data_IF_704019042323
#
_entry.id   IF_704019042323
#
_cell.length_a   1.000
_cell.length_b   1.000
_cell.length_c   1.000
_cell.angle_alpha   90.00
_cell.angle_beta   90.00
_cell.angle_gamma   90.00
#
_symmetry.space_group_name_H-M   'P 1'
#
loop_
_entity.id
_entity.type
_entity.pdbx_description
1 polymer ?
#
# COMPACT_ATOMS: atom_id res chain seq x y z
N UNK A 1 -0.66 -1.76 12.71
CA UNK A 1 -0.99 -0.89 11.27
C UNK A 1 0.30 0.47 11.18
N UNK A 2 -0.09 0.64 12.96
CA UNK A 2 0.63 2.27 13.24
C UNK A 2 2.39 1.96 13.03
N UNK A 3 2.93 1.06 13.64
CA UNK A 3 4.29 0.79 12.79
C UNK A 3 4.69 0.92 11.55
N UNK A 4 4.26 0.63 10.70
CA UNK A 4 3.94 1.08 9.47
C UNK A 4 3.73 2.31 9.13
N UNK A 5 3.28 3.01 9.39
CA UNK A 5 2.79 4.12 9.58
C UNK A 5 3.93 5.44 10.10
N UNK A 6 4.20 4.74 11.12
CA UNK A 6 5.76 5.56 11.81
C UNK A 6 7.26 5.42 10.96
N UNK A 7 6.93 4.39 10.39
CA UNK A 7 8.16 4.23 9.54
C UNK A 7 8.08 5.09 7.85
N UNK A 8 7.02 5.26 7.72
CA UNK A 8 7.00 6.29 6.61
C UNK A 8 7.56 7.27 6.25
N UNK A 9 8.25 7.72 5.13
CA UNK A 9 9.07 9.07 4.78
C UNK A 9 8.02 9.44 4.12
N UNK A 10 8.35 11.17 4.98
CA UNK A 10 7.59 12.00 4.62
C UNK A 10 7.74 13.07 3.28
N UNK A 11 8.36 12.73 2.29
CA UNK A 11 8.83 13.29 1.33
C UNK A 11 9.36 12.79 0.15
N UNK A 12 8.97 11.42 0.44
CA UNK A 12 9.58 10.02 -0.78
C UNK A 12 8.74 9.14 -1.05
N UNK A 13 8.68 8.87 -2.40
CA UNK A 13 7.48 7.98 -2.55
C UNK A 13 8.17 6.51 -1.83
N UNK A 14 7.12 5.57 -1.99
CA UNK A 14 7.79 3.83 -2.19
C UNK A 14 6.89 3.17 -2.29
N UNK A 15 7.39 1.64 -2.44
CA UNK A 15 6.25 0.50 -2.86
C UNK A 15 6.73 -0.41 -1.90
N UNK A 16 5.34 -0.56 -1.42
CA UNK A 16 5.29 -1.88 0.07
C UNK A 16 4.73 -2.70 -0.21
N UNK A 17 5.50 -3.77 -0.03
CA UNK A 17 4.67 -5.19 -0.21
C UNK A 17 4.10 -5.33 1.05
N UNK A 18 3.03 -5.78 1.29
CA UNK A 18 2.30 -6.32 2.46
C UNK A 18 1.48 -7.31 2.50
N UNK A 19 1.95 -8.24 3.14
CA UNK A 19 1.31 -9.58 3.25
C UNK A 19 0.60 -9.78 4.65
N UNK A 20 -0.59 -9.32 5.22
CA UNK A 20 -1.52 -9.16 6.57
C UNK A 20 -2.28 -10.60 6.86
N UNK A 21 -2.15 -10.82 7.82
CA UNK A 21 -3.01 -12.13 8.36
C UNK A 21 -4.44 -11.19 8.60
N UNK A 22 -5.44 -11.50 8.08
CA UNK A 22 -6.63 -10.75 8.66
C UNK A 22 -7.48 -12.24 8.91
N UNK A 23 -8.15 -12.00 9.81
CA UNK A 23 -9.93 -12.92 10.20
C UNK A 23 -11.10 -12.38 9.30
N UNK A 24 -11.59 -12.98 8.23
CA UNK A 24 -12.52 -12.37 7.67
C UNK A 24 -13.80 -12.21 8.49
N UNK A 25 -14.83 -11.79 8.36
CA UNK A 25 -16.25 -12.34 9.00
C UNK A 25 -16.97 -13.30 9.08
N UNK A 26 -16.56 -14.32 7.88
CA UNK A 26 -17.33 -15.89 8.20
C UNK A 26 -16.20 -16.81 8.75
N UNK A 27 -15.18 -15.75 9.60
CA UNK A 27 -14.36 -16.82 10.30
C UNK A 27 -13.42 -17.29 9.50
N UNK A 28 -12.61 -17.41 8.56
CA UNK A 28 -11.78 -17.63 7.46
C UNK A 28 -10.59 -17.20 7.60
N UNK A 29 -9.66 -17.76 7.92
CA UNK A 29 -7.80 -16.75 8.01
C UNK A 29 -7.75 -16.55 6.20
N UNK A 30 -7.21 -15.62 6.34
CA UNK A 30 -6.66 -14.85 4.83
C UNK A 30 -5.68 -14.08 5.30
N UNK A 31 -4.29 -14.22 4.02
CA UNK A 31 -3.44 -13.60 3.85
C UNK A 31 -3.48 -12.68 2.89
N UNK A 32 -3.96 -11.72 2.42
CA UNK A 32 -4.34 -10.43 1.57
C UNK A 32 -2.38 -9.96 0.97
N UNK A 33 -2.12 -10.41 -0.30
CA UNK A 33 -0.83 -9.67 -0.54
C UNK A 33 -1.11 -8.71 -1.03
N UNK A 34 -0.98 -7.16 -1.16
CA UNK A 34 -0.82 -6.55 -2.20
C UNK A 34 0.09 -5.33 -1.78
N UNK A 35 -0.10 -4.62 -2.47
CA UNK A 35 1.60 -3.18 -3.26
C UNK A 35 0.61 -2.16 -2.37
N UNK A 36 1.39 -1.57 -1.50
CA UNK A 36 1.01 -0.71 -0.99
C UNK A 36 1.68 0.94 -2.10
N UNK A 37 0.82 1.53 -3.15
CA UNK A 37 1.95 2.72 -3.12
C UNK A 37 1.44 3.95 -2.64
N UNK A 38 2.82 4.08 -2.02
CA UNK A 38 2.94 5.44 -1.32
C UNK A 38 3.34 6.70 -1.83
N UNK A 39 2.90 7.71 -1.72
CA UNK A 39 2.95 8.85 -2.49
C UNK A 39 2.56 10.46 -1.98
N UNK A 40 3.53 10.34 -0.70
CA UNK A 40 3.67 11.95 0.23
C UNK A 40 3.16 12.94 -0.89
N UNK A 41 1.97 14.14 -0.25
CA UNK A 41 1.70 15.23 -1.26
C UNK A 41 3.13 16.15 -2.06
N UNK A 42 3.94 16.00 -0.43
CA UNK A 42 4.98 16.61 -0.23
C UNK A 42 6.06 15.91 -1.18
N UNK A 43 6.17 15.12 -2.10
CA UNK A 43 7.18 14.33 -2.97
C UNK A 43 7.73 15.18 -3.97
N UNK A 44 8.91 15.09 -4.32
CA UNK A 44 9.48 16.37 -5.39
C UNK A 44 8.92 14.84 -6.87
N UNK A 45 8.16 16.17 -7.68
CA UNK A 45 7.70 16.17 -9.11
C UNK A 45 8.07 15.17 -9.85
N UNK A 46 9.70 14.87 -9.83
CA UNK A 46 10.35 14.44 -10.64
C UNK A 46 10.07 12.46 -10.11
N UNK A 47 10.60 12.63 -8.89
CA UNK A 47 9.76 11.11 -8.06
C UNK A 47 9.03 10.96 -8.29
N UNK A 48 8.08 11.69 -8.20
CA UNK A 48 6.26 11.10 -8.13
C UNK A 48 6.17 10.63 -9.45
N UNK A 49 6.64 11.18 -11.11
CA UNK A 49 6.91 10.52 -12.49
C UNK A 49 7.17 9.66 -12.33
N UNK A 50 9.08 9.11 -11.63
CA UNK A 50 9.47 8.42 -11.68
C UNK A 50 8.57 6.61 -11.02
N UNK A 51 8.07 7.02 -9.84
CA UNK A 51 6.87 5.46 -9.36
C UNK A 51 6.19 5.80 -10.08
N UNK A 52 5.52 6.49 -10.29
CA UNK A 52 4.02 6.91 -11.25
C UNK A 52 4.20 5.47 -12.62
N UNK A 53 5.70 6.07 -13.38
CA UNK A 53 5.81 5.02 -14.69
C UNK A 53 6.47 3.28 -14.60
N UNK A 54 6.71 3.43 -12.81
CA UNK A 54 7.25 1.94 -12.16
C UNK A 54 6.27 1.11 -12.08
N UNK A 55 5.06 1.58 -11.59
CA UNK A 55 4.01 0.78 -10.75
C UNK A 55 3.38 -0.21 -11.43
N UNK A 56 3.37 -0.52 -12.88
CA UNK A 56 2.64 -1.40 -13.65
C UNK A 56 4.36 -2.47 -13.94
N UNK A 57 5.52 -2.02 -14.08
CA UNK A 57 6.69 -2.84 -13.59
C UNK A 57 6.07 -3.80 -12.47
N UNK A 58 6.56 -2.74 -11.04
CA UNK A 58 6.88 -3.57 -9.71
C UNK A 58 5.54 -4.35 -9.55
N UNK A 59 4.13 -3.78 -9.65
CA UNK A 59 2.81 -4.84 -9.83
C UNK A 59 3.56 -5.95 -10.65
N UNK A 60 3.68 -6.01 -11.72
CA UNK A 60 3.81 -7.81 -12.37
C UNK A 60 5.48 -8.22 -11.81
N UNK A 61 6.45 -7.72 -11.49
CA UNK A 61 7.47 -8.35 -10.93
C UNK A 61 6.88 -8.95 -9.69
N UNK A 62 6.16 -8.13 -8.74
CA UNK A 62 6.05 -8.78 -7.17
C UNK A 62 5.28 -9.78 -7.61
N UNK A 63 4.15 -10.35 -8.84
CA UNK A 63 3.12 -11.06 -8.84
C UNK A 63 1.91 -10.73 -7.97
N UNK A 64 1.69 -8.87 -7.69
CA UNK A 64 0.48 -8.68 -7.07
C UNK A 64 -1.21 -8.25 -7.66
N UNK A 65 -1.75 -8.76 -6.91
CA UNK A 65 -2.93 -8.76 -8.15
C UNK A 65 -3.53 -6.97 -8.13
N UNK A 66 -3.46 -6.87 -6.39
CA UNK A 66 -4.39 -5.26 -5.83
C UNK A 66 -3.25 -4.60 -5.72
N UNK A 67 -3.10 -3.44 -6.00
CA UNK A 67 -2.71 -2.11 -5.68
C UNK A 67 -3.68 -1.32 -4.77
N UNK A 68 -3.15 -0.96 -3.82
CA UNK A 68 -4.10 0.34 -3.18
C UNK A 68 -2.69 1.48 -3.11
N UNK A 69 -3.12 2.64 -3.65
CA UNK A 69 -2.96 4.16 -3.43
C UNK A 69 -2.70 4.75 -1.80
N UNK A 70 -1.64 5.03 -1.56
CA UNK A 70 -1.85 5.92 -0.17
C UNK A 70 -0.92 7.16 -0.11
N UNK A 71 -1.44 8.10 0.50
CA UNK A 71 -0.98 9.39 0.35
C UNK A 71 -0.38 9.98 1.82
N UNK A 72 -1.51 9.52 2.62
CA UNK A 72 -1.10 9.81 4.48
C UNK A 72 -0.85 8.63 5.08
N UNK A 73 -0.64 8.81 5.94
CA UNK A 73 -0.53 8.00 7.58
C UNK A 73 -2.27 7.48 7.94
N UNK A 74 -3.15 8.39 7.60
CA UNK A 74 -4.74 8.16 7.93
C UNK A 74 -5.19 6.53 6.65
N UNK A 75 -4.32 6.59 5.80
CA UNK A 75 -4.37 5.98 4.32
C UNK A 75 -4.09 4.87 5.27
N UNK A 76 -2.96 4.52 5.20
CA UNK A 76 -2.28 3.50 6.23
C UNK A 76 -2.79 2.80 7.31
N UNK A 77 -3.73 3.28 8.49
CA UNK A 77 -4.37 3.08 9.16
C UNK A 77 -5.58 2.15 8.93
N UNK A 78 -6.13 3.03 7.37
CA UNK A 78 -7.37 1.99 7.19
C UNK A 78 -7.33 1.36 6.30
N UNK A 79 -5.88 0.61 5.68
CA UNK A 79 -5.95 -0.43 5.02
C UNK A 79 -6.04 -1.65 5.42
N UNK A 80 -6.37 -2.15 6.78
CA UNK A 80 -7.18 -3.18 7.36
C UNK A 80 -8.67 -3.60 6.83
N UNK A 81 -9.40 -2.43 6.99
CA UNK A 81 -10.66 -1.95 6.22
C UNK A 81 -10.86 -2.41 4.95
N UNK A 82 -9.74 -1.60 4.07
CA UNK A 82 -9.96 -1.50 2.82
C UNK A 82 -9.82 -3.26 2.49
N UNK A 83 -8.96 -4.32 3.40
CA UNK A 83 -8.63 -5.48 3.00
C UNK A 83 -9.38 -6.53 3.22
N UNK A 84 -10.57 -6.09 4.20
CA UNK A 84 -11.88 -6.73 4.67
C UNK A 84 -12.53 -6.77 3.61
N UNK A 85 -12.56 -6.34 2.52
CA UNK A 85 -13.69 -6.16 1.51
C UNK A 85 -14.78 -5.23 1.77
N UNK A 86 -14.62 -4.03 1.91
CA UNK A 86 -15.52 -3.46 1.85
C UNK A 86 -15.29 -2.26 0.20
N UNK A 87 -15.39 -2.62 -1.23
CA UNK A 87 -15.61 -2.26 -1.87
C UNK A 87 -16.76 -2.87 -2.69
#
# INVERSE_FOLDING_TARGET
MEDLADELPESSPRFILLSYPLTLGSGRLAVPYVLLYYLPENCNPSMRMTYAGAVELMRNTAEVNRVIEVQDEDDILSIESKLQGSD
#
